data_IF_428325034904
#
_entry.id   IF_428325034904
#
_cell.length_a   1.000
_cell.length_b   1.000
_cell.length_c   1.000
_cell.angle_alpha   90.00
_cell.angle_beta   90.00
_cell.angle_gamma   90.00
#
_symmetry.space_group_name_H-M   'P 1'
#
loop_
_entity.id
_entity.type
_entity.pdbx_description
1 polymer ?
#
# COMPACT_ATOMS: atom_id res chain seq x y z
N UNK A 1 18.03 26.72 -34.62
CA UNK A 1 19.35 26.02 -33.66
C UNK A 1 18.80 24.93 -32.97
N UNK A 2 18.06 25.82 -31.80
CA UNK A 2 17.90 24.69 -30.42
C UNK A 2 16.68 23.24 -31.14
N UNK A 3 15.66 24.28 -31.38
CA UNK A 3 14.93 22.66 -32.18
C UNK A 3 15.45 22.03 -33.26
N UNK A 4 17.32 22.00 -34.15
CA UNK A 4 17.58 20.89 -34.46
C UNK A 4 18.13 20.20 -33.83
N UNK A 5 18.86 20.65 -32.61
CA UNK A 5 19.65 20.17 -31.67
C UNK A 5 18.50 19.60 -30.61
N UNK A 6 17.41 20.22 -30.38
CA UNK A 6 16.49 18.80 -30.02
C UNK A 6 16.16 17.61 -30.71
N UNK A 7 16.21 17.44 -32.02
CA UNK A 7 15.70 16.39 -32.91
C UNK A 7 17.19 15.12 -33.00
N UNK A 8 18.65 16.11 -33.02
CA UNK A 8 19.24 15.62 -33.57
C UNK A 8 20.94 15.53 -32.89
N UNK A 9 20.53 16.70 -31.72
CA UNK A 9 21.61 16.13 -30.36
C UNK A 9 21.65 15.19 -30.09
N UNK A 10 23.18 14.93 -29.10
CA UNK A 10 23.21 14.04 -27.68
C UNK A 10 22.01 14.39 -26.62
N UNK A 11 21.88 13.14 -25.68
CA UNK A 11 20.78 13.65 -24.55
C UNK A 11 21.09 14.77 -24.06
N UNK A 12 22.18 15.08 -23.65
CA UNK A 12 23.01 16.30 -22.84
C UNK A 12 22.48 17.57 -23.35
N UNK A 13 23.03 17.30 -25.22
CA UNK A 13 22.61 18.10 -25.84
C UNK A 13 21.08 18.70 -25.98
N UNK A 14 20.14 17.78 -26.01
CA UNK A 14 18.82 17.50 -26.39
C UNK A 14 18.12 18.39 -24.94
N UNK A 15 18.78 18.38 -23.53
CA UNK A 15 18.25 18.57 -22.29
C UNK A 15 18.62 20.03 -22.22
N UNK A 16 19.99 20.41 -22.88
CA UNK A 16 20.46 21.99 -22.90
C UNK A 16 19.53 22.77 -23.77
N UNK A 17 19.16 21.90 -24.66
CA UNK A 17 18.38 23.03 -25.40
C UNK A 17 17.09 23.33 -25.45
N UNK A 18 15.89 22.37 -24.69
CA UNK A 18 14.95 22.75 -23.72
C UNK A 18 15.12 23.77 -23.18
N UNK A 19 16.18 23.45 -22.26
CA UNK A 19 16.26 24.81 -21.34
C UNK A 19 16.30 26.55 -22.04
N UNK A 20 17.40 26.59 -23.15
CA UNK A 20 17.07 27.67 -24.24
C UNK A 20 16.19 27.69 -24.67
N UNK A 21 15.34 27.15 -25.10
CA UNK A 21 14.10 27.34 -25.68
C UNK A 21 13.04 27.81 -24.78
N UNK A 22 13.22 27.43 -23.59
CA UNK A 22 12.43 28.00 -22.44
C UNK A 22 12.17 29.17 -22.26
N UNK A 23 13.84 29.88 -22.59
CA UNK A 23 14.64 30.98 -21.70
C UNK A 23 13.95 31.68 -23.44
N UNK A 24 13.78 31.42 -24.30
CA UNK A 24 13.07 32.32 -25.92
C UNK A 24 11.48 32.25 -25.57
N UNK A 25 10.85 30.98 -25.17
CA UNK A 25 9.01 31.53 -24.53
C UNK A 25 8.92 32.64 -23.94
N UNK A 26 9.83 32.51 -22.78
CA UNK A 26 9.53 33.79 -21.95
C UNK A 26 10.03 35.14 -21.96
N UNK A 27 11.34 35.36 -22.91
CA UNK A 27 11.57 36.11 -23.63
C UNK A 27 10.55 37.02 -24.91
N UNK A 28 9.77 36.45 -25.76
CA UNK A 28 9.21 36.76 -26.64
C UNK A 28 8.17 35.95 -27.10
N UNK A 29 6.72 36.80 -27.32
CA UNK A 29 5.37 35.79 -26.97
C UNK A 29 5.05 35.14 -28.73
N UNK A 30 5.98 35.43 -29.58
CA UNK A 30 6.44 35.08 -31.27
C UNK A 30 6.73 33.79 -31.04
N UNK A 31 7.64 33.02 -30.41
CA UNK A 31 8.48 32.06 -30.20
C UNK A 31 7.34 31.27 -29.14
N UNK A 32 6.61 31.11 -28.61
CA UNK A 32 5.65 30.46 -27.41
C UNK A 32 5.48 29.24 -28.41
N UNK A 33 4.15 29.65 -29.51
CA UNK A 33 3.53 28.38 -30.19
C UNK A 33 4.10 27.41 -30.40
N UNK A 34 5.15 28.15 -31.92
CA UNK A 34 6.46 27.11 -32.53
C UNK A 34 6.72 26.47 -31.54
N UNK A 35 7.52 26.82 -30.64
CA UNK A 35 8.05 25.55 -29.35
C UNK A 35 7.40 24.43 -28.19
N UNK A 36 6.48 25.46 -28.03
CA UNK A 36 5.09 24.40 -27.61
C UNK A 36 4.89 23.47 -28.27
N UNK A 37 4.43 23.30 -29.43
CA UNK A 37 3.89 22.34 -30.52
C UNK A 37 5.51 21.75 -30.65
N UNK A 38 6.64 22.08 -30.75
CA UNK A 38 7.95 21.23 -30.97
C UNK A 38 8.47 20.12 -29.99
N UNK A 39 8.02 21.02 -28.63
CA UNK A 39 8.31 20.03 -27.08
C UNK A 39 7.13 18.89 -27.18
N UNK A 40 6.09 19.39 -27.56
CA UNK A 40 4.98 18.50 -27.40
C UNK A 40 4.98 17.13 -27.68
N UNK A 41 5.17 17.44 -29.66
CA UNK A 41 5.64 16.75 -30.63
C UNK A 41 6.51 15.53 -30.45
N UNK A 42 7.69 16.10 -29.89
CA UNK A 42 8.79 15.17 -29.83
C UNK A 42 8.96 14.13 -28.42
N UNK A 43 8.31 15.13 -27.06
CA UNK A 43 8.61 14.42 -25.85
C UNK A 43 8.65 12.87 -26.11
N UNK A 44 7.45 11.91 -26.34
CA UNK A 44 7.78 10.82 -25.66
C UNK A 44 8.80 9.83 -27.12
N UNK A 45 9.36 10.42 -28.07
CA UNK A 45 11.01 10.14 -28.60
C UNK A 45 12.08 10.31 -27.80
N UNK A 46 11.73 11.41 -26.87
CA UNK A 46 13.26 11.73 -26.77
C UNK A 46 13.95 10.89 -25.51
N UNK A 47 14.96 10.57 -25.24
CA UNK A 47 16.16 10.08 -24.13
C UNK A 47 15.43 10.87 -22.83
N UNK A 48 15.52 10.03 -21.59
CA UNK A 48 15.27 10.20 -20.37
C UNK A 48 15.40 11.74 -20.04
N UNK A 49 16.45 12.00 -20.03
CA UNK A 49 17.32 13.60 -19.38
C UNK A 49 16.21 14.84 -20.17
N UNK A 50 16.44 14.66 -21.57
CA UNK A 50 15.48 15.22 -22.69
C UNK A 50 14.36 15.29 -21.97
N UNK A 51 13.19 14.15 -21.94
CA UNK A 51 11.92 13.86 -21.39
C UNK A 51 11.82 14.50 -19.94
N UNK A 52 12.75 14.72 -19.11
CA UNK A 52 12.40 15.49 -17.85
C UNK A 52 12.70 16.92 -18.02
N UNK A 53 13.67 17.10 -18.98
CA UNK A 53 13.69 18.67 -19.36
C UNK A 53 12.36 19.45 -19.96
N UNK A 54 11.61 18.93 -20.59
CA UNK A 54 10.69 19.13 -21.53
C UNK A 54 9.40 19.15 -20.45
N UNK A 55 9.01 18.13 -19.48
CA UNK A 55 8.25 18.23 -18.23
C UNK A 55 8.20 19.17 -17.55
N UNK A 56 9.81 19.32 -16.95
CA UNK A 56 9.37 20.66 -16.15
C UNK A 56 9.37 21.87 -17.26
N UNK A 57 9.62 21.83 -18.54
CA UNK A 57 9.67 23.38 -18.99
C UNK A 57 7.74 23.61 -19.41
N UNK A 58 7.31 22.33 -19.77
CA UNK A 58 5.84 22.18 -19.66
C UNK A 58 4.87 22.72 -18.65
N UNK A 59 5.63 22.53 -17.37
CA UNK A 59 5.21 22.89 -15.77
C UNK A 59 5.40 24.30 -15.61
N UNK A 60 6.50 25.11 -16.10
CA UNK A 60 6.69 26.33 -15.68
C UNK A 60 5.92 27.08 -17.00
N UNK A 61 6.03 26.78 -18.36
CA UNK A 61 5.33 27.05 -19.40
C UNK A 61 3.66 27.30 -19.28
N UNK A 62 2.99 26.35 -18.46
CA UNK A 62 2.02 26.17 -17.71
C UNK A 62 1.37 27.55 -17.05
N UNK A 63 2.01 28.49 -16.41
CA UNK A 63 1.41 29.86 -16.19
C UNK A 63 1.88 30.74 -16.72
N UNK A 64 2.68 30.45 -18.05
CA UNK A 64 2.53 31.40 -19.19
C UNK A 64 1.36 31.13 -20.14
N UNK A 65 0.89 30.28 -19.92
CA UNK A 65 0.04 29.36 -21.46
C UNK A 65 -1.15 28.90 -20.56
N UNK A 66 -2.35 29.37 -19.64
CA UNK A 66 -3.25 28.38 -19.32
C UNK A 66 -3.74 28.06 -19.79
N UNK A 67 -4.16 28.67 -21.42
CA UNK A 67 -5.02 27.90 -22.35
C UNK A 67 -4.45 26.36 -22.35
N UNK A 68 -3.38 26.16 -22.34
CA UNK A 68 -2.82 25.10 -23.44
C UNK A 68 -2.46 23.99 -21.63
N UNK A 69 -3.07 24.67 -20.92
CA UNK A 69 -2.75 23.87 -19.50
C UNK A 69 -2.95 22.07 -19.76
N UNK A 70 -4.21 21.70 -20.61
CA UNK A 70 -4.79 20.37 -20.67
C UNK A 70 -3.98 19.77 -21.92
N UNK A 71 -3.33 20.34 -23.10
CA UNK A 71 -2.77 19.74 -23.90
C UNK A 71 -1.21 19.37 -22.80
N UNK A 72 -0.64 20.48 -21.93
CA UNK A 72 0.42 19.70 -21.49
C UNK A 72 0.19 19.05 -20.47
N UNK A 73 -1.02 18.79 -19.85
CA UNK A 73 -1.41 17.30 -19.20
C UNK A 73 -1.07 16.20 -19.90
N UNK A 74 -2.18 15.89 -21.04
CA UNK A 74 -2.07 15.16 -21.92
C UNK A 74 -0.92 14.49 -22.55
N UNK A 75 0.10 15.13 -22.53
CA UNK A 75 1.60 15.14 -22.74
C UNK A 75 2.60 14.78 -22.16
N UNK A 76 2.02 15.19 -20.66
CA UNK A 76 2.85 14.58 -19.46
C UNK A 76 2.08 12.95 -19.30
N UNK A 77 1.24 12.88 -19.44
CA UNK A 77 0.15 11.29 -19.31
C UNK A 77 0.88 10.59 -20.29
N UNK A 78 1.07 10.47 -21.08
CA UNK A 78 1.70 9.77 -22.49
C UNK A 78 2.74 9.40 -22.20
N UNK A 79 3.86 10.09 -20.82
CA UNK A 79 4.38 9.46 -20.52
C UNK A 79 4.78 8.59 -19.58
N UNK A 80 4.04 8.46 -18.89
CA UNK A 80 3.34 7.15 -18.24
C UNK A 80 3.95 5.81 -18.45
N UNK A 81 3.90 5.72 -19.75
CA UNK A 81 4.02 4.48 -20.72
C UNK A 81 6.06 4.77 -20.96
N UNK A 82 6.69 5.72 -20.60
CA UNK A 82 8.18 5.70 -20.97
C UNK A 82 9.00 4.80 -20.64
N UNK A 83 9.99 4.53 -21.54
CA UNK A 83 10.85 3.13 -21.15
C UNK A 83 11.38 3.77 -19.75
N UNK A 84 11.90 5.07 -19.58
CA UNK A 84 12.79 5.37 -18.76
C UNK A 84 12.11 5.56 -17.46
N UNK A 85 12.52 4.49 -16.29
CA UNK A 85 12.14 4.52 -15.27
C UNK A 85 12.07 6.33 -14.41
N UNK A 86 13.12 6.83 -14.64
CA UNK A 86 13.58 8.55 -14.17
C UNK A 86 12.53 9.12 -14.49
N UNK A 87 11.58 8.96 -15.66
CA UNK A 87 10.18 9.70 -16.27
C UNK A 87 9.47 9.39 -15.65
N UNK A 88 9.13 7.95 -15.56
CA UNK A 88 7.55 7.55 -14.67
C UNK A 88 7.60 7.84 -13.50
N UNK A 89 8.80 7.57 -12.76
CA UNK A 89 8.65 8.34 -10.81
C UNK A 89 8.66 9.81 -11.54
N UNK A 90 8.96 10.31 -11.90
CA UNK A 90 8.67 12.26 -12.25
C UNK A 90 7.21 12.12 -11.87
N UNK A 91 6.19 11.43 -12.68
CA UNK A 91 5.24 11.53 -13.37
C UNK A 91 4.47 11.44 -11.84
N UNK A 92 5.17 10.39 -11.40
CA UNK A 92 4.62 9.86 -10.04
C UNK A 92 4.25 11.07 -8.84
N UNK A 93 5.27 11.56 -8.85
CA UNK A 93 5.33 12.69 -7.73
C UNK A 93 4.39 13.72 -8.42
N UNK A 94 3.95 13.81 -9.81
CA UNK A 94 3.33 15.28 -10.72
C UNK A 94 1.87 15.02 -10.05
N UNK A 95 1.63 13.44 -10.34
CA UNK A 95 0.67 13.15 -10.37
C UNK A 95 0.10 12.98 -8.84
N UNK A 96 0.73 12.88 -8.27
CA UNK A 96 0.76 12.98 -6.31
C UNK A 96 0.28 14.73 -5.77
N UNK A 97 0.88 14.94 -6.26
CA UNK A 97 0.79 16.58 -6.20
C UNK A 97 -1.13 16.76 -7.28
N UNK A 98 -0.72 16.86 -8.44
CA UNK A 98 -2.23 16.96 -8.46
C UNK A 98 -3.34 16.80 -8.32
N UNK A 99 -3.69 15.23 -8.26
CA UNK A 99 -4.71 14.74 -6.91
C UNK A 99 -5.09 14.98 -5.71
N UNK A 100 -3.96 15.61 -5.09
CA UNK A 100 -4.49 16.67 -4.17
C UNK A 100 -4.41 17.93 -3.99
N UNK A 101 -4.30 18.84 -4.87
CA UNK A 101 -4.09 20.31 -5.07
C UNK A 101 -5.37 20.52 -5.92
N UNK A 102 -5.15 19.45 -6.83
CA UNK A 102 -6.96 20.03 -8.14
C UNK A 102 -8.11 18.85 -8.22
N UNK A 103 -8.92 19.55 -7.72
CA UNK A 103 -10.30 18.61 -7.65
C UNK A 103 -10.51 17.97 -9.34
N UNK A 104 -10.31 18.92 -10.06
CA UNK A 104 -10.79 18.68 -11.53
C UNK A 104 -9.76 17.93 -11.85
N UNK A 105 -8.50 17.77 -11.56
CA UNK A 105 -7.24 16.07 -11.87
C UNK A 105 -7.19 15.13 -11.37
N UNK A 106 -8.36 15.34 -10.30
CA UNK A 106 -8.20 14.03 -9.38
C UNK A 106 -8.75 12.70 -10.41
N UNK A 107 -10.08 13.11 -11.09
CA UNK A 107 -10.54 11.54 -11.50
C UNK A 107 -9.76 10.93 -12.96
N UNK A 108 -8.84 12.19 -13.28
CA UNK A 108 -7.43 11.84 -14.04
C UNK A 108 -6.52 10.53 -13.89
N UNK A 109 -6.04 11.50 -12.75
CA UNK A 109 -5.07 11.42 -11.75
C UNK A 109 -4.98 10.20 -10.97
N UNK A 110 -6.10 10.03 -10.40
CA UNK A 110 -5.76 8.54 -8.89
C UNK A 110 -5.89 7.38 -10.25
N UNK A 111 -6.57 7.52 -11.21
CA UNK A 111 -6.82 6.22 -12.37
C UNK A 111 -5.39 5.61 -12.67
N UNK A 112 -4.13 6.42 -13.55
CA UNK A 112 -3.26 6.39 -13.38
C UNK A 112 -2.52 6.01 -12.48
N UNK A 113 -2.33 6.34 -11.13
CA UNK A 113 -1.54 5.84 -10.19
C UNK A 113 -1.88 4.63 -9.58
N UNK A 114 -3.02 4.23 -9.59
CA UNK A 114 -3.43 2.73 -9.63
C UNK A 114 -3.24 1.52 -10.61
N UNK A 115 -2.75 2.51 -11.88
CA UNK A 115 -2.20 1.77 -12.85
C UNK A 115 -0.68 0.96 -12.88
N UNK A 116 -0.17 2.39 -12.38
CA UNK A 116 1.32 2.28 -11.92
C UNK A 116 1.91 1.26 -11.14
N UNK A 117 0.84 1.09 -10.13
CA UNK A 117 0.96 -0.40 -9.17
C UNK A 117 1.53 -1.66 -9.98
N UNK A 118 0.94 -1.61 -10.77
CA UNK A 118 1.44 -2.78 -12.18
C UNK A 118 2.64 -2.84 -12.69
N UNK A 119 3.43 -1.40 -12.43
CA UNK A 119 4.85 -0.84 -13.43
C UNK A 119 5.49 -2.46 -13.12
N UNK A 120 6.44 -2.55 -14.29
CA UNK A 120 7.37 -3.43 -13.70
C UNK A 120 8.71 -2.66 -13.21
N UNK A 121 8.78 -1.80 -12.40
CA UNK A 121 10.28 -1.39 -11.95
C UNK A 121 9.78 -1.53 -10.69
N UNK A 122 10.53 -1.83 -9.44
CA UNK A 122 10.02 -2.06 -8.12
C UNK A 122 9.95 -0.47 -7.39
N UNK A 123 10.81 0.24 -7.56
CA UNK A 123 10.89 1.52 -7.15
C UNK A 123 9.79 2.27 -7.80
N UNK A 124 9.32 2.07 -8.83
CA UNK A 124 7.92 3.21 -9.85
C UNK A 124 6.86 2.43 -8.69
N UNK A 125 6.76 1.01 -8.36
CA UNK A 125 5.53 0.59 -7.56
C UNK A 125 5.80 1.21 -6.09
N UNK A 126 6.65 1.26 -5.60
CA UNK A 126 7.08 1.99 -4.26
C UNK A 126 6.41 3.14 -3.89
N UNK A 127 7.24 4.15 -5.05
CA UNK A 127 6.65 5.41 -4.86
C UNK A 127 5.34 5.74 -5.38
N UNK A 128 4.52 4.74 -6.78
CA UNK A 128 3.44 4.90 -6.33
C UNK A 128 2.38 4.69 -5.37
N UNK A 129 2.62 3.70 -4.67
CA UNK A 129 2.15 3.10 -3.35
C UNK A 129 1.89 4.01 -2.28
N UNK A 130 3.76 5.20 -2.40
CA UNK A 130 3.62 6.33 -0.89
C UNK A 130 2.69 6.90 -1.51
N UNK A 131 2.59 7.48 -2.55
CA UNK A 131 1.71 8.58 -3.42
C UNK A 131 0.40 8.08 -3.33
N UNK A 132 -0.29 7.06 -3.54
CA UNK A 132 -1.33 6.85 -3.20
C UNK A 132 -2.13 6.76 -2.13
N UNK A 133 -1.35 6.73 -0.34
CA UNK A 133 -1.21 6.74 0.87
C UNK A 133 -1.64 8.61 1.11
N UNK A 134 -0.99 9.18 0.36
CA UNK A 134 -1.33 10.58 0.02
C UNK A 134 -2.51 10.72 -0.05
N UNK A 135 -2.86 9.95 -1.69
CA UNK A 135 -4.20 10.54 -2.16
C UNK A 135 -5.31 10.10 -1.42
N UNK A 136 -5.07 8.61 -1.30
CA UNK A 136 -6.27 8.00 -0.21
C UNK A 136 -6.47 8.77 1.17
N UNK A 137 -5.59 9.58 1.76
CA UNK A 137 -5.65 10.55 3.18
C UNK A 137 -6.27 11.44 2.46
N UNK A 138 -6.14 12.26 1.44
CA UNK A 138 -6.77 13.81 1.25
C UNK A 138 -8.33 13.43 0.03
N UNK A 139 -8.21 12.21 -0.68
CA UNK A 139 -9.42 12.38 -1.38
C UNK A 139 -10.14 10.82 -1.69
N UNK A 140 -10.15 10.56 -0.17
CA UNK A 140 -10.76 8.57 -0.10
C UNK A 140 -12.17 8.59 -1.22
N UNK A 141 -12.90 9.08 -1.38
CA UNK A 141 -14.15 9.27 -1.86
C UNK A 141 -13.58 9.06 -3.65
N UNK A 142 -12.93 9.21 -4.40
CA UNK A 142 -12.49 9.19 -5.19
C UNK A 142 -11.06 7.58 -5.26
N UNK A 143 -10.36 8.05 -4.74
CA UNK A 143 -9.56 6.68 -4.80
C UNK A 143 -10.20 5.76 -4.10
N UNK A 144 -10.75 5.25 -2.94
CA UNK A 144 -11.86 3.96 -2.76
C UNK A 144 -12.26 3.29 -3.64
N UNK A 145 -12.80 3.61 -4.74
CA UNK A 145 -13.60 2.78 -5.80
C UNK A 145 -12.20 2.08 -6.20
N UNK A 146 -11.24 2.63 -7.01
CA UNK A 146 -9.66 2.09 -7.37
C UNK A 146 -9.21 1.21 -6.90
N UNK A 147 -9.01 1.58 -5.46
CA UNK A 147 -8.22 0.73 -4.26
C UNK A 147 -8.92 -1.03 -4.06
N UNK A 148 -10.33 -0.98 -4.31
CA UNK A 148 -11.28 -1.58 -4.51
C UNK A 148 -11.13 -2.65 -5.62
N UNK A 149 -10.63 -2.09 -7.00
CA UNK A 149 -10.61 -2.96 -8.00
C UNK A 149 -9.24 -3.76 -7.89
N UNK A 150 -8.12 -2.62 -7.41
CA UNK A 150 -7.15 -3.07 -7.44
C UNK A 150 -6.49 -4.75 -6.15
N UNK A 151 -7.61 -4.40 -5.05
CA UNK A 151 -7.91 -5.90 -4.36
C UNK A 151 -8.62 -6.91 -4.79
N UNK A 152 -8.14 -6.55 -6.04
CA UNK A 152 -9.27 -8.00 -7.19
C UNK A 152 -8.19 -8.35 -8.15
N UNK A 153 -7.50 -7.30 -8.60
CA UNK A 153 -6.45 -7.53 -9.88
C UNK A 153 -6.05 -8.90 -9.62
N UNK A 154 -5.46 -8.91 -10.71
CA UNK A 154 -4.82 -10.60 -11.62
C UNK A 154 -3.78 -10.50 -10.62
N UNK A 155 -2.99 -9.45 -10.69
CA UNK A 155 -1.36 -9.68 -10.40
C UNK A 155 -1.20 -9.92 -9.00
N UNK A 156 -0.47 -10.27 -8.49
CA UNK A 156 -0.61 -10.36 -6.95
C UNK A 156 0.31 -9.31 -6.84
N UNK A 157 1.49 -8.54 -7.30
CA UNK A 157 1.91 -7.56 -7.21
C UNK A 157 0.64 -6.00 -6.89
N UNK A 158 0.01 -5.66 -7.36
CA UNK A 158 -0.95 -4.84 -7.53
C UNK A 158 -1.64 -5.36 -6.04
N UNK A 159 -2.72 -6.63 -5.74
CA UNK A 159 -2.99 -7.11 -4.68
C UNK A 159 -2.52 -6.54 -3.82
N UNK A 160 -0.48 -7.09 -3.54
CA UNK A 160 0.22 -6.83 -2.29
C UNK A 160 0.13 -5.33 -2.17
N UNK A 161 0.52 -4.21 -2.93
CA UNK A 161 0.21 -3.23 -3.18
C UNK A 161 -0.70 -2.64 -2.22
N UNK A 162 -2.06 -2.94 -2.54
CA UNK A 162 -3.37 -2.34 -2.43
C UNK A 162 -3.74 -2.49 -1.27
N UNK A 163 -3.53 -4.10 -0.43
CA UNK A 163 -3.57 -4.10 0.76
C UNK A 163 -2.48 -3.34 1.79
N UNK A 164 -1.63 -3.22 1.38
CA UNK A 164 -0.32 -2.12 1.83
C UNK A 164 -1.21 -1.01 2.37
N UNK A 165 -1.42 -0.61 1.10
CA UNK A 165 -2.42 1.04 1.16
C UNK A 165 -3.25 0.61 2.09
N UNK A 166 -4.52 -0.29 2.07
CA UNK A 166 -5.90 -0.39 2.83
C UNK A 166 -5.59 -0.40 4.30
N UNK A 167 -4.70 -1.56 4.66
CA UNK A 167 -3.63 -1.53 5.94
C UNK A 167 -3.15 -0.39 6.84
N UNK A 168 -2.40 0.99 5.82
CA UNK A 168 -2.18 1.97 6.28
C UNK A 168 -3.33 2.96 6.17
N UNK A 169 -4.30 2.59 5.69
CA UNK A 169 -5.46 3.65 5.63
C UNK A 169 -6.78 3.44 6.55
N UNK A 170 -6.82 1.81 6.68
CA UNK A 170 -7.52 1.38 7.73
C UNK A 170 -7.03 2.05 9.61
N UNK A 171 -6.00 2.08 9.58
CA UNK A 171 -5.06 3.04 10.68
C UNK A 171 -6.05 4.38 11.22
N UNK A 172 -5.64 5.03 10.28
CA UNK A 172 -6.57 6.27 9.90
C UNK A 172 -8.23 6.50 9.93
N UNK A 173 -8.43 5.98 8.79
CA UNK A 173 -10.13 5.91 8.57
C UNK A 173 -10.66 4.61 9.03
N UNK A 174 -10.96 4.05 9.93
CA UNK A 174 -11.24 2.72 10.18
C UNK A 174 -12.93 2.30 9.19
N UNK A 175 -13.80 3.25 9.52
CA UNK A 175 -15.12 3.03 9.01
C UNK A 175 -15.07 2.92 7.69
N UNK A 176 -14.44 4.04 6.59
CA UNK A 176 -14.28 3.84 5.39
C UNK A 176 -13.52 2.47 5.18
N UNK A 177 -12.86 1.86 5.48
CA UNK A 177 -11.38 1.33 5.26
C UNK A 177 -12.68 -0.64 5.23
N UNK A 178 -13.28 -0.51 6.77
CA UNK A 178 -14.12 -2.02 6.72
C UNK A 178 -15.11 -1.98 5.30
N UNK A 179 -15.29 -1.00 5.04
CA UNK A 179 -16.26 -1.61 3.57
C UNK A 179 -15.36 -2.13 2.84
N UNK A 180 -14.39 -2.48 2.60
CA UNK A 180 -13.40 -3.02 1.88
C UNK A 180 -13.20 -4.30 2.39
N UNK A 181 -13.24 -5.12 3.63
CA UNK A 181 -13.03 -5.79 4.28
C UNK A 181 -13.40 -7.20 3.36
N UNK A 182 -14.65 -7.40 3.04
CA UNK A 182 -15.10 -8.61 1.97
C UNK A 182 -14.07 -8.95 0.88
N UNK A 183 -12.95 -7.89 0.08
CA UNK A 183 -12.25 -7.79 -0.71
C UNK A 183 -11.13 -9.04 0.21
N UNK A 184 -10.22 -7.84 1.38
CA UNK A 184 -9.38 -8.25 2.02
C UNK A 184 -9.41 -10.10 2.38
N UNK A 185 -10.72 -10.64 3.09
CA UNK A 185 -11.16 -11.84 3.49
C UNK A 185 -10.73 -12.75 2.48
N UNK A 186 -11.12 -12.14 0.72
CA UNK A 186 -10.87 -13.13 -0.08
C UNK A 186 -9.43 -13.29 -0.69
N UNK A 187 -8.65 -11.72 -0.20
CA UNK A 187 -7.38 -12.22 -0.64
C UNK A 187 -6.40 -13.21 0.15
N UNK A 188 -7.05 -13.36 1.54
CA UNK A 188 -6.89 -14.50 2.24
C UNK A 188 -6.51 -16.27 1.42
N UNK A 189 -6.93 -16.09 0.43
CA UNK A 189 -7.21 -17.59 -0.24
C UNK A 189 -5.86 -17.27 -1.51
N UNK A 190 -5.27 -16.14 -1.95
CA UNK A 190 -4.25 -16.00 -2.34
C UNK A 190 -2.72 -16.96 -1.78
N UNK A 191 -1.75 -17.00 -2.36
CA UNK A 191 -0.64 -18.25 -1.93
C UNK A 191 0.28 -16.59 -1.65
N UNK A 192 1.45 -16.99 -0.56
CA UNK A 192 2.55 -15.87 -0.84
C UNK A 192 2.46 -14.69 0.03
N UNK A 193 2.99 -14.18 -0.15
CA UNK A 193 2.65 -12.30 0.69
C UNK A 193 1.65 -12.02 0.18
N UNK A 194 1.09 -12.17 -0.06
CA UNK A 194 -0.59 -11.32 -0.42
C UNK A 194 -1.57 -12.18 0.77
N UNK A 195 -1.88 -13.05 1.30
CA UNK A 195 -1.97 -13.62 1.84
C UNK A 195 -0.94 -13.25 3.59
N UNK A 196 -0.14 -13.02 3.49
CA UNK A 196 0.55 -12.37 4.97
C UNK A 196 -0.23 -10.84 4.72
N UNK A 197 0.01 -10.11 4.21
CA UNK A 197 0.01 -8.64 4.20
C UNK A 197 -1.79 -8.94 4.63
N UNK A 198 -2.67 -9.82 3.92
CA UNK A 198 -4.23 -9.84 4.08
C UNK A 198 -4.07 -10.22 5.26
N UNK A 199 -3.82 -11.21 6.00
CA UNK A 199 -3.86 -11.85 7.41
C UNK A 199 -3.69 -10.54 8.18
N UNK A 200 -2.33 -9.59 8.08
CA UNK A 200 -2.45 -8.34 8.74
C UNK A 200 -2.80 -7.26 8.70
N UNK A 201 -3.93 -6.97 7.49
CA UNK A 201 -4.65 -6.27 6.98
C UNK A 201 -6.20 -6.59 7.61
N UNK A 202 -6.48 -8.06 7.96
CA UNK A 202 -7.62 -8.44 8.45
C UNK A 202 -7.48 -8.25 9.63
N UNK A 203 -6.80 -7.91 10.48
CA UNK A 203 -6.29 -8.35 11.61
C UNK A 203 -6.35 -6.57 12.27
N UNK A 204 -6.23 -5.40 11.61
CA UNK A 204 -6.16 -3.83 11.45
C UNK A 204 -7.73 -3.81 11.32
N UNK A 205 -8.52 -4.38 10.39
CA UNK A 205 -10.00 -3.80 10.53
C UNK A 205 -10.43 -4.37 11.68
N UNK A 206 -10.55 -5.42 11.49
CA UNK A 206 -11.03 -6.50 13.01
C UNK A 206 -10.97 -5.94 14.69
N UNK A 207 -10.11 -5.22 15.03
CA UNK A 207 -10.10 -4.55 15.91
C UNK A 207 -10.45 -3.42 16.06
N UNK A 208 -11.28 -3.03 14.50
CA UNK A 208 -12.56 -1.71 14.67
C UNK A 208 -13.81 -2.31 14.27
N UNK A 209 -13.82 -3.29 13.42
CA UNK A 209 -15.05 -4.23 13.05
C UNK A 209 -14.64 -5.96 13.06
N UNK A 210 -14.55 -6.45 14.44
CA UNK A 210 -14.72 -7.84 14.43
C UNK A 210 -15.62 -8.62 13.42
N UNK A 211 -17.03 -8.36 13.06
CA UNK A 211 -17.86 -8.61 13.04
C UNK A 211 -17.79 -8.61 11.25
N UNK A 212 -17.49 -7.57 10.28
CA UNK A 212 -16.46 -7.02 8.73
C UNK A 212 -15.96 -8.37 8.80
N UNK A 213 -15.09 -9.14 9.44
CA UNK A 213 -13.74 -9.77 9.61
C UNK A 213 -14.00 -10.94 9.94
N UNK A 214 -15.20 -11.93 10.41
CA UNK A 214 -15.69 -12.56 11.02
C UNK A 214 -15.58 -14.13 9.99
N UNK A 215 -15.44 -13.91 8.69
CA UNK A 215 -15.53 -14.88 7.24
C UNK A 215 -13.80 -15.37 7.19
N UNK A 216 -12.77 -14.43 7.83
CA UNK A 216 -11.88 -14.72 7.91
C UNK A 216 -11.45 -15.52 9.07
N UNK A 217 -11.98 -16.10 10.11
CA UNK A 217 -11.20 -16.74 10.98
C UNK A 217 -11.06 -17.89 10.66
N UNK A 218 -11.48 -18.81 9.48
CA UNK A 218 -11.67 -20.46 9.80
C UNK A 218 -10.10 -20.25 8.53
N UNK A 219 -9.60 -19.51 7.61
CA UNK A 219 -8.67 -19.05 6.71
C UNK A 219 -7.57 -18.70 7.62
N UNK A 220 -7.08 -17.82 9.08
CA UNK A 220 -6.38 -17.66 9.72
C UNK A 220 -6.02 -18.72 10.84
N UNK A 221 -6.72 -19.32 11.31
CA UNK A 221 -7.06 -20.62 12.07
C UNK A 221 -6.11 -21.33 11.02
N UNK A 222 -6.37 -21.66 9.73
CA UNK A 222 -6.10 -22.55 8.69
C UNK A 222 -4.45 -22.54 8.54
N UNK A 223 -4.15 -20.88 8.47
CA UNK A 223 -2.93 -19.88 8.31
C UNK A 223 -1.83 -20.13 9.44
N UNK A 224 -2.39 -21.03 10.78
CA UNK A 224 -1.44 -21.03 11.96
C UNK A 224 -0.90 -22.32 11.98
N UNK A 225 -1.00 -22.86 10.52
CA UNK A 225 0.01 -24.02 10.72
C UNK A 225 0.68 -24.38 9.07
N UNK A 226 0.44 -22.92 8.79
CA UNK A 226 1.80 -22.73 7.50
C UNK A 226 3.30 -23.04 7.60
N UNK A 227 3.75 -23.34 6.67
CA UNK A 227 5.07 -23.53 6.41
C UNK A 227 5.90 -22.26 6.45
N UNK A 228 4.86 -21.11 6.43
CA UNK A 228 5.81 -19.68 6.33
C UNK A 228 5.33 -18.57 7.87
N UNK A 229 6.64 -19.02 8.59
CA UNK A 229 6.78 -18.20 10.41
C UNK A 229 6.40 -17.14 9.93
N UNK A 230 6.22 -16.14 9.09
CA UNK A 230 5.60 -14.74 8.94
C UNK A 230 4.08 -14.99 8.88
N UNK A 231 3.45 -15.89 8.09
CA UNK A 231 2.43 -16.14 7.73
C UNK A 231 1.52 -16.72 9.74
N UNK A 232 1.97 -17.53 9.58
CA UNK A 232 1.85 -18.26 11.07
C UNK A 232 1.63 -16.81 11.89
N UNK A 233 2.59 -15.40 12.38
CA UNK A 233 2.80 -14.84 13.34
C UNK A 233 1.81 -14.03 12.77
N UNK A 234 1.20 -13.12 11.59
CA UNK A 234 0.54 -12.39 11.08
C UNK A 234 -1.10 -13.00 11.42
N UNK A 235 -1.27 -14.27 11.52
CA UNK A 235 -2.93 -14.81 12.23
C UNK A 235 -2.86 -14.85 13.06
N UNK A 236 -1.76 -15.34 13.62
CA UNK A 236 -2.16 -15.18 15.34
C UNK A 236 -2.22 -13.55 16.10
N UNK A 237 -1.33 -12.85 15.46
CA UNK A 237 -1.62 -11.02 15.61
C UNK A 237 -2.76 -10.64 15.26
N UNK A 238 -3.24 -11.15 13.52
CA UNK A 238 -5.00 -10.91 13.56
C UNK A 238 -6.13 -11.54 14.63
N UNK A 239 -6.08 -12.35 14.67
CA UNK A 239 -6.72 -13.51 15.99
C UNK A 239 -6.56 -12.78 17.06
N UNK A 240 -5.81 -12.20 17.37
CA UNK A 240 -5.74 -11.93 18.97
C UNK A 240 -6.31 -10.16 18.85
N UNK A 241 -5.72 -9.41 17.87
CA UNK A 241 -6.12 -8.05 17.55
C UNK A 241 -8.29 -8.23 17.45
N UNK A 242 -8.41 -9.24 16.80
CA UNK A 242 -10.12 -9.65 16.84
C UNK A 242 -10.43 -9.71 17.76
N UNK A 243 -10.22 -10.74 18.42
CA UNK A 243 -10.27 -11.30 19.72
C UNK A 243 -10.63 -10.38 20.80
N UNK A 244 -9.53 -8.98 20.82
CA UNK A 244 -9.21 -8.54 22.16
C UNK A 244 -10.27 -7.19 21.95
N UNK A 245 -11.19 -6.92 20.52
CA UNK A 245 -12.52 -6.12 20.61
C UNK A 245 -13.34 -7.18 20.90
N UNK A 246 -14.06 -8.55 20.21
CA UNK A 246 -14.18 -9.22 20.60
C UNK A 246 -14.21 -10.76 20.20
N UNK A 247 -14.17 -11.33 21.71
CA UNK A 247 -13.45 -12.53 21.58
C UNK A 247 -14.83 -13.93 21.52
N UNK A 248 -15.69 -13.22 21.34
CA UNK A 248 -16.95 -14.46 20.82
C UNK A 248 -16.32 -14.89 19.07
N UNK A 249 -16.05 -13.67 18.35
CA UNK A 249 -15.83 -13.48 17.28
C UNK A 249 -15.09 -15.25 16.55
N UNK A 250 -13.51 -14.92 17.39
CA UNK A 250 -12.66 -15.99 17.51
C UNK A 250 -12.73 -17.13 18.24
N UNK A 251 -13.73 -17.31 19.30
CA UNK A 251 -13.95 -18.31 19.97
C UNK A 251 -13.29 -20.47 19.47
N UNK A 252 -13.84 -20.19 18.15
CA UNK A 252 -13.14 -21.04 17.22
C UNK A 252 -12.03 -21.18 17.61
N UNK A 253 -11.02 -19.98 17.24
CA UNK A 253 -9.69 -20.21 16.89
C UNK A 253 -8.72 -20.77 18.40
N UNK A 254 -9.07 -20.14 19.63
CA UNK A 254 -8.73 -20.87 20.76
C UNK A 254 -7.87 -21.76 20.90
N UNK A 255 -8.53 -23.23 20.86
CA UNK A 255 -8.14 -24.01 20.85
C UNK A 255 -6.87 -24.49 19.76
N UNK A 256 -7.08 -23.85 18.85
CA UNK A 256 -6.09 -23.71 17.20
C UNK A 256 -4.39 -22.83 18.26
N UNK A 257 -5.21 -21.69 18.91
CA UNK A 257 -3.79 -21.13 19.18
C UNK A 257 -2.96 -21.37 19.99
N UNK A 258 -3.94 -22.20 21.30
CA UNK A 258 -3.20 -22.97 22.59
C UNK A 258 -2.32 -24.53 22.13
N UNK A 259 -3.00 -24.72 21.09
CA UNK A 259 -2.48 -25.90 20.34
C UNK A 259 -0.93 -25.64 19.68
N UNK A 260 -1.19 -24.41 18.95
CA UNK A 260 0.26 -24.00 18.27
C UNK A 260 1.05 -23.69 19.35
N UNK A 261 1.01 -23.49 20.48
CA UNK A 261 2.36 -23.12 21.22
C UNK A 261 3.29 -24.31 22.08
N UNK A 262 2.18 -25.45 21.27
CA UNK A 262 3.10 -27.14 21.42
C UNK A 262 4.17 -26.82 19.73
N UNK A 263 4.37 -26.67 19.31
CA UNK A 263 5.19 -26.32 17.83
C UNK A 263 6.58 -25.68 18.45
N UNK A 264 7.67 -26.03 18.28
CA UNK A 264 9.25 -25.86 18.52
C UNK A 264 9.22 -23.97 18.24
N UNK A 265 8.75 -23.68 17.21
CA UNK A 265 9.08 -22.33 16.50
C UNK A 265 8.63 -21.37 17.59
N UNK A 266 9.71 -20.81 18.36
CA UNK A 266 9.58 -20.16 19.54
C UNK A 266 9.36 -18.50 19.21
N UNK A 267 9.51 -18.65 17.75
CA UNK A 267 9.54 -17.10 17.31
C UNK A 267 8.19 -16.76 17.14
N UNK A 268 7.02 -17.48 17.13
CA UNK A 268 5.53 -17.02 17.14
C UNK A 268 4.75 -17.32 18.32
N UNK A 269 5.55 -17.74 19.59
CA UNK A 269 5.02 -17.93 20.75
C UNK A 269 4.58 -16.73 21.74
N UNK A 270 5.26 -15.64 20.93
CA UNK A 270 4.94 -14.13 21.86
C UNK A 270 3.66 -13.85 21.30
N UNK A 271 3.27 -13.83 19.83
CA UNK A 271 2.12 -13.49 19.51
C UNK A 271 0.82 -14.63 19.88
N UNK A 272 0.93 -15.55 19.54
CA UNK A 272 0.07 -16.44 20.50
C UNK A 272 -0.03 -16.19 21.61
N UNK A 273 0.75 -16.33 22.35
CA UNK A 273 0.68 -15.43 24.03
C UNK A 273 -0.19 -14.44 24.42
N UNK A 274 0.02 -13.47 23.21
CA UNK A 274 -0.72 -11.84 23.31
C UNK A 274 -2.13 -12.46 23.15
N UNK A 275 -2.38 -13.04 21.59
CA UNK A 275 -3.52 -13.42 21.46
C UNK A 275 -4.49 -14.60 22.57
N UNK A 276 -4.13 -14.99 23.07
CA UNK A 276 -4.61 -15.83 24.41
C UNK A 276 -5.07 -14.84 25.63
N UNK A 277 -3.89 -13.78 25.41
CA UNK A 277 -4.03 -13.16 26.49
C UNK A 277 -5.09 -12.25 26.69
N UNK A 278 -5.61 -11.41 25.71
CA UNK A 278 -6.47 -10.56 24.64
C UNK A 278 -7.64 -11.32 25.00
N UNK A 279 -7.93 -12.63 24.23
CA UNK A 279 -9.57 -13.31 24.40
C UNK A 279 -9.66 -13.39 25.70
N UNK A 280 -8.66 -13.67 26.30
CA UNK A 280 -8.79 -14.17 28.05
C UNK A 280 -9.15 -12.95 28.52
N UNK A 281 -8.74 -11.18 28.57
CA UNK A 281 -8.66 -10.88 29.50
C UNK A 281 -10.72 -10.32 28.72
N UNK A 282 -11.14 -10.25 27.77
CA UNK A 282 -12.59 -9.87 27.55
C UNK A 282 -13.41 -11.77 27.70
N UNK A 283 -13.11 -12.48 27.98
CA UNK A 283 -13.73 -13.76 28.16
C UNK A 283 -12.73 -14.35 28.43
N UNK A 284 -12.44 -14.84 29.85
CA UNK A 284 -11.78 -16.13 30.76
C UNK A 284 -11.99 -17.24 30.38
N UNK A 285 -13.29 -17.08 30.47
CA UNK A 285 -13.87 -18.77 30.13
C UNK A 285 -13.63 -19.73 28.85
N UNK A 286 -13.22 -18.94 27.48
CA UNK A 286 -12.68 -19.58 26.43
C UNK A 286 -11.21 -19.92 26.75
N UNK A 287 -10.43 -19.01 27.20
CA UNK A 287 -8.68 -19.72 27.84
C UNK A 287 -8.37 -20.24 28.83
N UNK A 288 -9.95 -20.62 29.31
CA UNK A 288 -9.38 -21.41 30.68
C UNK A 288 -8.95 -23.09 30.90
N UNK A 289 -9.50 -23.67 29.66
CA UNK A 289 -9.08 -25.29 29.58
C UNK A 289 -7.64 -25.06 28.92
N UNK A 290 -7.13 -23.96 28.37
CA UNK A 290 -5.90 -24.00 27.79
C UNK A 290 -4.82 -23.55 29.09
N UNK A 291 -4.98 -22.94 29.85
CA UNK A 291 -4.06 -22.28 30.92
C UNK A 291 -3.07 -22.96 31.23
N UNK A 292 -2.93 -25.13 31.39
CA UNK A 292 -1.58 -25.10 31.25
C UNK A 292 -0.64 -24.90 30.18
N UNK A 293 -1.00 -25.14 28.71
CA UNK A 293 -0.17 -24.93 27.91
C UNK A 293 0.33 -23.43 27.81
N UNK A 294 0.02 -22.67 28.06
CA UNK A 294 -0.08 -21.22 28.91
C UNK A 294 1.47 -21.19 29.92
N UNK A 295 0.95 -21.85 31.00
CA UNK A 295 1.85 -22.56 32.04
C UNK A 295 3.15 -22.97 31.82
N UNK A 296 2.87 -23.93 30.49
CA UNK A 296 3.92 -24.59 30.44
C UNK A 296 5.14 -23.42 29.83
N UNK A 297 5.07 -22.46 29.34
CA UNK A 297 5.92 -21.48 28.89
C UNK A 297 6.22 -20.58 29.83
N UNK A 298 6.28 -21.07 31.29
CA UNK A 298 6.52 -20.25 32.28
C UNK A 298 7.89 -21.05 33.06
N UNK A 299 8.16 -21.88 32.41
CA UNK A 299 9.04 -23.06 32.96
C UNK A 299 10.25 -22.72 32.77
N UNK A 300 11.42 -22.97 33.80
CA UNK A 300 12.76 -22.76 34.01
C UNK A 300 13.52 -23.15 32.32
N UNK A 301 14.09 -22.41 31.79
CA UNK A 301 14.89 -22.74 30.19
C UNK A 301 14.09 -22.15 29.35
N UNK A 302 12.86 -21.62 29.49
CA UNK A 302 12.04 -20.78 28.62
C UNK A 302 12.41 -19.07 27.92
N UNK A 303 12.69 -18.92 27.31
CA UNK A 303 12.85 -17.77 26.70
C UNK A 303 12.41 -16.30 27.53
N UNK A 304 13.23 -15.14 28.36
CA UNK A 304 12.65 -14.48 29.30
C UNK A 304 11.29 -13.57 28.65
N UNK A 305 11.42 -13.11 27.60
CA UNK A 305 10.11 -12.53 27.24
C UNK A 305 8.68 -13.41 26.59
N UNK A 306 9.09 -14.88 26.56
CA UNK A 306 8.41 -15.78 26.32
C UNK A 306 7.17 -15.69 27.41
N UNK A 307 8.39 -15.99 28.69
CA UNK A 307 8.05 -16.40 30.52
C UNK A 307 6.64 -14.90 30.55
N UNK A 308 8.06 -14.22 30.11
CA UNK A 308 6.86 -13.03 30.75
C UNK A 308 5.52 -12.07 29.90
N UNK A 309 5.24 -12.89 28.83
CA UNK A 309 4.41 -13.12 27.95
C UNK A 309 3.49 -14.40 28.57
N UNK A 310 3.77 -15.14 28.78
CA UNK A 310 3.47 -16.28 29.62
C UNK A 310 2.10 -15.82 30.56
N UNK A 311 2.86 -15.18 31.81
CA UNK A 311 3.18 -14.92 32.78
C UNK A 311 1.53 -13.85 32.94
N UNK A 312 2.11 -12.68 31.69
CA UNK A 312 0.80 -11.78 31.87
C UNK A 312 -0.21 -11.96 31.22
N UNK A 313 -0.52 -13.35 29.90
CA UNK A 313 -1.96 -13.85 29.82
C UNK A 313 -2.13 -14.84 30.39
N UNK A 314 -1.80 -15.74 31.22
CA UNK A 314 -2.27 -16.01 32.38
C UNK A 314 -2.95 -15.34 33.41
N UNK A 315 -2.34 -14.06 34.12
CA UNK A 315 -3.39 -13.22 34.48
C UNK A 315 -3.94 -12.45 33.85
N UNK A 316 -4.56 -12.22 32.69
CA UNK A 316 -5.60 -11.34 31.94
C UNK A 316 -6.21 -12.80 31.69
N UNK A 317 -5.96 -13.54 31.08
CA UNK A 317 -7.42 -15.04 31.48
C UNK A 317 -7.70 -15.77 32.65
N UNK A 318 -7.20 -14.62 33.99
CA UNK A 318 -7.75 -15.81 35.55
C UNK A 318 -7.20 -16.84 35.62
N UNK A 319 -6.06 -17.36 35.35
CA UNK A 319 -5.06 -18.10 35.81
C UNK A 319 -4.05 -17.36 36.78
N UNK A 320 -3.93 -17.78 38.28
CA UNK A 320 -2.99 -17.86 39.43
C UNK A 320 -1.69 -18.52 38.76
#
# INVERSE_FOLDING_TARGET
KHLTTLKSGSEQERAAAVKALLVQVQAAERWREPIVKALLGTLPEQPAQAQLAIIEALLELRELLPERQDDFFSAIQETLDSPHREVRLRVVKLWTSLSISSERRRDETIPDLFELLDDDDKDVRYATQEALGHVLHKAPAQALPKLREALKHRDWRVRYHAIVLLTTFAGKQPQAAVKLAPAVVAALKSSDRVQERAAECVGVLGRHSPQAVAGAVPMLVKGLRSNSSELRKACATALGRIGNKDALVVMQAVPHLARALKNEDWYIHIEILKALGYIGANKPALVKPHLELIRNRTKTGADFKICQTAKWALRKAGGS
#
